data_IF_922809502797
#
_entry.id   IF_922809502797
#
_cell.length_a   1.000
_cell.length_b   1.000
_cell.length_c   1.000
_cell.angle_alpha   90.00
_cell.angle_beta   90.00
_cell.angle_gamma   90.00
#
_symmetry.space_group_name_H-M   'P 1'
#
loop_
_entity.id
_entity.type
_entity.pdbx_description
1 polymer ?
#
# COMPACT_ATOMS: atom_id res chain seq x y z
N UNK A 1 -22.86 2.83 -4.54
CA UNK A 1 -21.33 2.40 -3.97
C UNK A 1 -21.96 0.98 -3.70
N UNK A 2 -20.75 -0.37 -3.77
CA UNK A 2 -20.94 -1.51 -3.87
C UNK A 2 -20.72 -1.60 -2.29
N UNK A 3 -20.74 -3.30 -2.48
CA UNK A 3 -20.72 -4.15 -0.85
C UNK A 3 -19.13 -3.56 -0.35
N UNK A 4 -19.39 -3.18 0.56
CA UNK A 4 -18.16 -3.17 1.90
C UNK A 4 -17.31 -4.03 1.31
N UNK A 5 -15.46 -4.26 1.16
CA UNK A 5 -14.99 -4.97 1.35
C UNK A 5 -13.64 -4.92 2.13
N UNK A 6 -13.52 -4.20 2.94
CA UNK A 6 -12.73 -4.06 4.14
C UNK A 6 -12.74 -2.32 4.83
N UNK A 7 -12.00 -2.77 5.96
CA UNK A 7 -11.14 -1.57 6.64
C UNK A 7 -10.31 -1.76 7.27
N UNK A 8 -9.47 -0.91 6.30
CA UNK A 8 -8.27 -0.70 7.47
C UNK A 8 -8.20 0.41 8.66
N UNK A 9 -6.52 0.43 8.76
CA UNK A 9 -6.64 1.43 9.76
C UNK A 9 -7.49 2.64 9.46
N UNK A 10 -7.36 3.99 8.99
CA UNK A 10 -7.91 5.25 8.75
C UNK A 10 -9.54 5.01 7.81
N UNK A 11 -9.82 3.86 7.08
CA UNK A 11 -10.48 4.12 5.78
C UNK A 11 -11.18 2.86 5.85
N UNK A 12 -12.58 3.18 5.04
CA UNK A 12 -13.31 2.10 4.75
C UNK A 12 -13.93 1.85 3.12
N UNK A 13 -13.21 0.78 2.91
CA UNK A 13 -12.85 0.21 1.56
C UNK A 13 -14.34 -0.27 0.66
N UNK A 14 -15.09 0.03 0.05
CA UNK A 14 -16.48 -0.41 -0.97
C UNK A 14 -15.99 -0.67 -2.54
N UNK A 15 -16.59 -1.96 -2.90
CA UNK A 15 -16.79 -1.81 -4.50
C UNK A 15 -17.23 -0.51 -5.18
N UNK A 16 -16.82 -0.21 -6.60
CA UNK A 16 -17.35 0.61 -7.22
C UNK A 16 -17.99 0.14 -8.52
N UNK A 17 -19.42 0.18 -8.07
CA UNK A 17 -20.06 -0.22 -8.94
C UNK A 17 -20.05 0.15 -10.81
N UNK A 18 -19.78 1.14 -10.91
CA UNK A 18 -19.47 1.52 -12.50
C UNK A 18 -18.12 1.42 -12.66
N UNK A 19 -16.85 0.98 -11.86
CA UNK A 19 -16.01 0.54 -12.35
C UNK A 19 -15.01 -0.57 -11.77
N UNK A 20 -16.07 -2.14 -11.91
CA UNK A 20 -15.36 -3.15 -11.52
C UNK A 20 -14.48 -3.56 -11.06
N UNK A 21 -13.09 -2.59 -11.64
CA UNK A 21 -12.03 -2.72 -11.82
C UNK A 21 -11.10 -1.79 -10.55
N UNK A 22 -12.20 -1.11 -10.00
CA UNK A 22 -11.62 0.32 -9.08
C UNK A 22 -12.62 -0.21 -7.40
N UNK A 23 -12.19 0.16 -6.37
CA UNK A 23 -12.85 0.38 -5.43
C UNK A 23 -12.77 1.81 -4.73
N UNK A 24 -13.65 2.27 -3.80
CA UNK A 24 -13.88 3.59 -3.07
C UNK A 24 -13.52 3.62 -1.66
N UNK A 25 -12.52 3.80 -1.45
CA UNK A 25 -11.70 4.16 0.25
C UNK A 25 -12.37 5.16 0.53
N UNK A 26 -13.15 5.53 2.14
CA UNK A 26 -13.35 6.32 2.34
C UNK A 26 -13.05 6.43 3.48
N UNK A 27 -12.45 7.62 4.13
CA UNK A 27 -11.50 8.11 5.45
C UNK A 27 -13.27 7.84 6.28
N UNK A 28 -12.56 7.04 7.57
CA UNK A 28 -13.50 7.01 8.46
C UNK A 28 -13.53 8.56 9.64
N UNK A 29 -14.36 9.17 10.31
CA UNK A 29 -14.53 9.79 11.49
C UNK A 29 -13.22 10.01 12.40
N UNK A 30 -12.77 10.62 12.58
CA UNK A 30 -11.52 10.90 13.92
C UNK A 30 -10.56 10.47 13.71
N UNK A 31 -9.92 9.86 12.41
CA UNK A 31 -9.04 8.72 11.92
C UNK A 31 -8.19 10.01 10.70
N UNK A 32 -8.13 11.30 10.63
CA UNK A 32 -7.41 12.37 10.26
C UNK A 32 -6.76 12.82 11.20
N UNK A 33 -7.42 13.35 12.51
CA UNK A 33 -6.69 13.58 13.23
C UNK A 33 -6.80 15.18 13.54
N UNK A 34 -6.48 16.31 13.66
CA UNK A 34 -6.80 17.19 13.37
C UNK A 34 -7.06 18.01 11.97
N UNK A 35 -6.23 17.08 11.08
CA UNK A 35 -6.02 17.77 9.54
C UNK A 35 -7.55 17.24 9.32
N UNK A 36 -8.25 18.27 7.91
CA UNK A 36 -9.36 17.65 7.06
C UNK A 36 -9.18 16.81 6.38
N UNK A 37 -10.29 15.84 6.24
CA UNK A 37 -10.27 14.95 5.39
C UNK A 37 -9.96 14.93 3.68
N UNK A 38 -10.53 16.11 3.17
CA UNK A 38 -10.30 16.32 1.83
C UNK A 38 -9.01 16.98 2.00
N UNK A 39 -8.28 17.36 2.15
CA UNK A 39 -7.00 17.28 2.91
C UNK A 39 -5.63 16.60 2.43
N UNK A 40 -6.29 15.40 3.42
CA UNK A 40 -5.51 14.10 3.61
C UNK A 40 -5.69 13.38 2.19
N UNK A 41 -6.63 13.09 1.83
CA UNK A 41 -7.13 12.76 0.30
C UNK A 41 -5.97 13.21 -0.90
N UNK A 42 -7.10 14.49 -0.44
CA UNK A 42 -5.77 15.44 -1.47
C UNK A 42 -4.18 15.21 -1.97
N UNK A 43 -3.93 14.89 -0.64
CA UNK A 43 -2.64 14.99 -0.46
C UNK A 43 -1.92 13.36 -0.39
N UNK A 44 -2.94 12.27 -0.10
CA UNK A 44 -2.60 11.31 -0.56
C UNK A 44 -2.62 10.87 -2.16
N UNK A 45 -3.30 10.95 -3.16
CA UNK A 45 -3.42 11.42 -4.51
C UNK A 45 -2.19 11.97 -4.52
N UNK A 46 -1.75 12.87 -4.89
CA UNK A 46 -0.91 14.11 -5.61
C UNK A 46 0.63 12.84 -4.90
N UNK A 47 0.60 12.48 -3.89
CA UNK A 47 2.04 11.34 -3.57
C UNK A 47 2.32 10.01 -4.32
N UNK A 48 0.59 9.68 -4.16
CA UNK A 48 0.18 8.34 -5.05
C UNK A 48 0.87 8.76 -6.59
N UNK A 49 0.43 9.62 -7.32
CA UNK A 49 1.04 10.23 -8.66
C UNK A 49 2.29 10.23 -8.44
N UNK A 50 2.99 11.15 -7.84
CA UNK A 50 4.36 11.30 -7.49
C UNK A 50 5.49 10.10 -7.65
N UNK A 51 5.17 9.11 -6.90
CA UNK A 51 5.76 8.08 -6.19
C UNK A 51 5.65 6.75 -7.88
N UNK A 52 4.60 7.18 -8.52
CA UNK A 52 4.06 6.34 -9.84
C UNK A 52 4.98 6.87 -11.00
N UNK A 53 4.91 8.81 -11.14
CA UNK A 53 6.36 9.14 -11.80
C UNK A 53 7.18 9.01 -11.49
N UNK A 54 7.92 8.82 -10.65
CA UNK A 54 8.98 7.72 -10.11
C UNK A 54 9.47 6.59 -10.17
N UNK A 55 7.97 6.00 -11.15
CA UNK A 55 8.46 4.75 -11.51
C UNK A 55 8.42 3.75 -10.17
N UNK A 56 7.72 3.89 -8.78
CA UNK A 56 7.26 3.13 -7.96
C UNK A 56 5.91 2.15 -8.12
N UNK A 57 6.05 0.77 -7.57
CA UNK A 57 4.59 0.30 -8.02
C UNK A 57 3.57 0.79 -6.75
N UNK A 58 2.65 1.50 -7.25
CA UNK A 58 1.25 1.99 -5.97
C UNK A 58 0.46 1.39 -6.60
N UNK A 59 -0.39 1.11 -5.16
CA UNK A 59 -2.33 0.88 -5.75
C UNK A 59 -2.50 2.45 -6.30
N UNK A 60 -2.79 2.24 -7.35
CA UNK A 60 -3.31 3.41 -8.35
C UNK A 60 -4.50 4.34 -7.55
N UNK A 61 -4.18 5.33 -7.91
CA UNK A 61 -5.05 6.53 -7.33
C UNK A 61 -5.70 7.15 -8.27
N UNK A 62 -7.18 7.56 -8.26
CA UNK A 62 -7.51 7.62 -9.66
C UNK A 62 -8.38 8.99 -9.35
N UNK A 63 -9.06 9.62 -8.43
CA UNK A 63 -9.80 10.50 -8.29
C UNK A 63 -10.24 10.88 -6.74
N UNK A 64 -10.31 12.50 -6.18
CA UNK A 64 -11.08 12.45 -4.90
C UNK A 64 -12.53 12.14 -5.02
N UNK A 65 -13.39 11.37 -4.28
CA UNK A 65 -14.70 10.93 -4.24
C UNK A 65 -15.15 11.48 -3.21
N UNK A 66 -16.40 11.83 -2.95
CA UNK A 66 -16.91 12.03 -1.87
C UNK A 66 -18.59 11.51 -1.68
N UNK A 67 -18.78 10.98 -0.59
CA UNK A 67 -20.52 10.21 -0.26
C UNK A 67 -20.47 10.73 1.09
N UNK A 68 -21.98 11.33 0.62
CA UNK A 68 -22.52 12.18 1.42
C UNK A 68 -21.44 13.03 2.84
N UNK A 69 -21.43 13.08 3.60
CA UNK A 69 -20.32 13.42 4.53
C UNK A 69 -18.82 13.20 4.13
N UNK A 70 -18.23 11.83 3.81
CA UNK A 70 -17.35 11.11 4.02
C UNK A 70 -16.66 11.38 2.52
N UNK A 71 -15.35 11.35 2.63
CA UNK A 71 -14.72 11.89 1.67
C UNK A 71 -13.28 11.04 1.58
N UNK A 72 -12.51 10.49 0.43
CA UNK A 72 -11.66 9.65 -0.23
C UNK A 72 -11.39 9.73 -0.81
N UNK A 73 -10.41 8.65 -1.65
CA UNK A 73 -10.06 8.23 -2.92
C UNK A 73 -10.60 7.19 -3.65
N UNK A 74 -11.13 7.27 -5.28
CA UNK A 74 -10.94 6.17 -5.83
C UNK A 74 -9.92 5.37 -6.44
N UNK A 75 -9.26 4.09 -6.18
CA UNK A 75 -8.30 3.08 -6.19
C UNK A 75 -8.18 2.15 -6.87
N UNK A 76 -7.24 1.39 -7.42
CA UNK A 76 -6.89 0.48 -8.04
C UNK A 76 -7.83 -0.77 -7.04
N UNK A 77 -8.83 -1.66 -7.64
CA UNK A 77 -9.27 -2.89 -6.60
C UNK A 77 -8.30 -3.67 -6.45
N UNK A 78 -7.34 -4.32 -5.41
CA UNK A 78 -6.05 -5.38 -5.50
C UNK A 78 -7.32 -6.48 -5.17
N UNK A 79 -7.63 -7.62 -5.92
CA UNK A 79 -8.38 -8.73 -5.33
C UNK A 79 -7.28 -9.38 -4.53
N UNK A 80 -8.04 -10.15 -3.60
CA UNK A 80 -7.28 -11.30 -1.96
C UNK A 80 -6.11 -10.79 -2.00
N UNK A 81 -5.82 -9.30 -1.82
CA UNK A 81 -4.31 -8.50 -1.50
C UNK A 81 -4.60 -8.77 0.28
N UNK A 82 -3.20 -9.40 0.66
CA UNK A 82 -2.82 -9.53 1.86
C UNK A 82 -2.30 -7.93 1.96
N UNK A 83 -2.26 -7.04 3.49
CA UNK A 83 -1.91 -5.82 4.60
C UNK A 83 -0.52 -6.31 4.74
N UNK A 84 0.66 -5.28 4.28
CA UNK A 84 1.71 -5.79 4.96
C UNK A 84 1.89 -5.37 6.55
N UNK A 85 0.94 -4.54 6.87
CA UNK A 85 0.82 -4.70 8.46
C UNK A 85 0.35 -5.65 9.06
N UNK A 86 -0.72 -6.48 8.41
CA UNK A 86 -0.94 -7.68 9.13
C UNK A 86 0.15 -9.07 9.24
N UNK A 87 1.31 -8.81 8.04
CA UNK A 87 2.12 -9.63 7.54
C UNK A 87 3.53 -9.44 9.03
N UNK A 88 3.39 -8.24 9.36
CA UNK A 88 5.20 -7.87 10.07
C UNK A 88 4.68 -8.21 11.54
N UNK A 89 3.26 -7.98 11.62
CA UNK A 89 2.51 -7.93 12.99
C UNK A 89 2.39 -9.68 13.56
N UNK A 90 2.51 -10.73 12.18
CA UNK A 90 2.61 -11.88 12.55
C UNK A 90 0.72 -12.01 12.62
N UNK A 91 -0.11 -11.75 12.27
CA UNK A 91 -1.56 -11.18 11.87
C UNK A 91 -2.15 -12.69 10.96
N UNK A 92 -1.16 -12.32 10.06
CA UNK A 92 -1.41 -12.97 8.86
C UNK A 92 0.16 -13.69 8.02
N UNK A 93 0.26 -14.63 7.22
CA UNK A 93 1.06 -15.29 6.83
C UNK A 93 1.32 -15.19 5.39
N UNK A 94 2.39 -15.18 4.68
CA UNK A 94 2.47 -14.96 3.59
C UNK A 94 2.41 -16.73 3.28
N UNK A 95 1.90 -17.07 1.94
CA UNK A 95 1.76 -18.27 0.85
C UNK A 95 3.21 -18.59 1.24
N UNK A 96 3.05 -20.00 1.77
CA UNK A 96 4.82 -20.81 1.16
C UNK A 96 5.54 -20.68 -0.23
N UNK A 97 4.48 -20.76 -1.28
CA UNK A 97 5.42 -21.08 -2.46
C UNK A 97 6.53 -20.38 -3.04
N UNK A 98 7.09 -20.99 -3.53
CA UNK A 98 8.13 -20.56 -3.81
C UNK A 98 8.68 -19.31 -4.78
N UNK A 99 7.84 -19.30 -5.71
CA UNK A 99 7.41 -17.66 -6.59
C UNK A 99 6.74 -16.47 -5.97
N UNK A 100 6.05 -16.85 -5.08
CA UNK A 100 5.24 -15.80 -4.65
C UNK A 100 6.42 -15.16 -3.65
N UNK A 101 6.69 -15.87 -2.51
CA UNK A 101 8.05 -15.33 -1.66
C UNK A 101 9.48 -14.64 -2.57
N UNK A 102 9.47 -15.25 -3.70
CA UNK A 102 10.47 -15.03 -4.59
C UNK A 102 10.37 -13.39 -5.13
N UNK A 103 8.88 -13.12 -5.76
CA UNK A 103 8.39 -12.21 -6.24
C UNK A 103 8.54 -10.86 -5.19
N UNK A 104 7.83 -11.36 -4.29
CA UNK A 104 8.05 -9.94 -3.04
C UNK A 104 9.67 -9.92 -2.91
N UNK A 105 10.54 -10.48 -2.54
CA UNK A 105 11.61 -10.19 -2.76
C UNK A 105 12.66 -9.66 -3.62
N UNK A 106 11.72 -9.64 -4.89
CA UNK A 106 12.15 -9.07 -6.28
C UNK A 106 11.87 -7.53 -6.43
N UNK A 107 10.80 -7.06 -5.71
CA UNK A 107 9.39 -6.31 -5.66
C UNK A 107 10.20 -5.20 -4.15
N UNK A 108 10.55 -5.98 -3.19
CA UNK A 108 10.72 -5.37 -2.06
C UNK A 108 12.66 -4.70 -2.27
N UNK A 109 13.72 -5.52 -2.98
CA UNK A 109 14.47 -4.85 -3.87
C UNK A 109 14.26 -3.69 -5.10
N UNK A 110 13.86 -4.01 -5.55
CA UNK A 110 13.34 -2.68 -6.35
C UNK A 110 13.16 -1.48 -5.92
N UNK A 111 11.75 -1.74 -5.15
CA UNK A 111 11.45 -0.89 -4.22
C UNK A 111 12.60 0.01 -3.33
N UNK A 112 13.66 -0.48 -2.61
CA UNK A 112 14.38 -0.24 -1.77
C UNK A 112 15.67 0.18 -3.00
N UNK A 113 15.78 -0.25 -4.03
CA UNK A 113 16.58 0.31 -4.96
C UNK A 113 16.34 1.54 -5.63
N UNK A 114 15.05 1.74 -5.94
CA UNK A 114 14.42 3.52 -5.82
C UNK A 114 14.21 4.79 -4.56
N UNK A 115 14.25 4.07 -3.61
CA UNK A 115 14.03 4.89 -2.79
C UNK A 115 15.96 5.29 -2.28
N UNK A 116 16.70 4.77 -2.75
CA UNK A 116 18.04 4.75 -2.57
C UNK A 116 18.32 5.62 -3.90
N UNK A 117 18.12 5.56 -4.83
CA UNK A 117 18.59 6.37 -6.12
C UNK A 117 17.51 7.98 -6.01
N UNK A 118 16.86 7.71 -5.66
CA UNK A 118 15.98 9.06 -5.00
C UNK A 118 16.14 9.78 -4.11
N UNK A 119 16.96 9.32 -2.94
CA UNK A 119 17.39 9.79 -1.91
C UNK A 119 15.20 10.15 -1.35
N UNK A 120 14.73 9.31 -1.21
CA UNK A 120 13.37 9.74 -0.81
C UNK A 120 13.25 8.60 0.32
N UNK A 121 12.31 9.59 1.17
CA UNK A 121 11.50 9.06 2.65
C UNK A 121 10.14 9.03 2.05
N UNK A 122 9.62 8.02 2.19
CA UNK A 122 7.64 8.19 2.53
C UNK A 122 7.58 7.83 3.89
N UNK A 123 6.71 8.81 3.88
CA UNK A 123 5.74 9.12 5.03
C UNK A 123 4.55 8.12 5.27
N UNK A 124 4.39 7.00 6.82
CA UNK A 124 3.38 6.14 6.65
C UNK A 124 3.38 4.92 6.03
N UNK A 125 4.76 4.83 5.00
CA UNK A 125 5.27 3.45 3.97
C UNK A 125 4.20 2.25 4.48
N UNK A 126 3.01 1.62 3.96
CA UNK A 126 2.25 0.49 3.81
C UNK A 126 2.45 -0.19 2.63
N UNK A 127 2.05 -1.47 2.39
CA UNK A 127 1.93 -2.11 0.89
C UNK A 127 0.76 -3.08 0.95
N UNK A 128 -0.17 -3.18 -0.23
CA UNK A 128 -0.83 -4.31 -0.76
C UNK A 128 0.10 -5.71 -1.31
N UNK A 129 -0.20 -6.67 -0.72
CA UNK A 129 0.37 -7.74 -1.68
C UNK A 129 -0.48 -8.76 -2.64
N UNK A 130 -0.36 -8.56 -3.93
CA UNK A 130 -1.39 -9.19 -4.75
C UNK A 130 -1.47 -10.73 -4.58
N UNK A 131 -1.88 -11.41 -4.94
CA UNK A 131 -1.70 -12.78 -4.91
C UNK A 131 -0.96 -14.01 -5.67
N UNK A 132 -0.08 -13.04 -6.48
CA UNK A 132 1.24 -13.34 -7.01
C UNK A 132 2.30 -12.61 -6.73
N UNK A 133 1.92 -12.42 -5.34
CA UNK A 133 3.57 -12.16 -4.64
C UNK A 133 3.77 -10.72 -5.34
N UNK A 134 3.21 -9.73 -6.10
CA UNK A 134 3.56 -8.18 -6.18
C UNK A 134 3.61 -7.39 -5.22
N UNK A 135 4.34 -6.77 -4.83
CA UNK A 135 4.45 -5.64 -4.12
C UNK A 135 3.97 -4.12 -4.18
N UNK A 136 3.01 -3.74 -3.68
CA UNK A 136 2.32 -2.34 -4.14
C UNK A 136 2.39 -1.09 -3.42
N UNK A 137 2.65 -0.21 -3.15
CA UNK A 137 2.68 0.64 -1.82
C UNK A 137 1.14 1.06 -1.82
N UNK A 138 0.50 1.34 -0.84
CA UNK A 138 -0.70 1.92 -0.78
C UNK A 138 -0.55 2.64 0.55
N UNK A 139 -1.64 4.06 0.12
CA UNK A 139 -1.92 5.02 1.34
C UNK A 139 -0.75 5.95 1.34
N UNK A 140 -0.16 6.40 0.95
CA UNK A 140 1.68 6.89 1.11
C UNK A 140 1.24 8.16 1.30
N UNK A 141 1.70 8.55 2.47
CA UNK A 141 1.19 10.22 3.48
C UNK A 141 2.06 11.16 2.51
N UNK A 142 3.37 11.12 2.85
CA UNK A 142 4.32 11.66 1.85
C UNK A 142 5.33 11.45 1.04
N UNK A 143 5.95 12.01 0.09
CA UNK A 143 7.23 11.71 -0.29
C UNK A 143 8.38 12.62 -0.19
N UNK A 144 9.13 12.68 0.80
CA UNK A 144 10.01 13.51 0.56
C UNK A 144 11.51 13.65 0.69
N UNK A 145 12.42 14.67 -0.07
CA UNK A 145 13.46 14.28 -0.38
C UNK A 145 14.72 14.35 0.45
N UNK A 146 14.84 13.40 1.32
CA UNK A 146 15.43 13.12 2.51
C UNK A 146 16.24 11.76 2.40
N UNK A 147 16.56 11.36 3.97
CA UNK A 147 17.40 10.01 4.11
C UNK A 147 16.28 9.24 4.23
N UNK A 148 16.45 8.10 2.78
CA UNK A 148 15.48 6.89 2.68
C UNK A 148 15.36 5.71 4.24
N UNK A 149 16.77 6.03 4.94
CA UNK A 149 16.56 4.51 6.06
C UNK A 149 15.26 3.94 6.51
N UNK A 150 14.69 4.91 7.03
CA UNK A 150 13.18 4.73 7.45
C UNK A 150 12.27 3.97 6.23
N UNK A 151 12.50 4.00 5.48
CA UNK A 151 11.69 3.67 4.32
C UNK A 151 12.31 2.33 4.43
N UNK A 152 13.37 2.36 4.22
CA UNK A 152 14.19 1.21 3.52
C UNK A 152 13.64 -0.14 5.08
N UNK A 153 14.26 0.21 6.09
CA UNK A 153 13.76 -0.50 7.28
C UNK A 153 12.37 -1.35 7.15
N UNK A 154 11.15 -0.26 6.80
CA UNK A 154 10.16 -1.04 6.24
C UNK A 154 9.79 -1.66 5.23
N UNK A 155 10.74 -1.36 4.50
CA UNK A 155 10.74 -2.67 2.92
C UNK A 155 11.22 -4.07 3.38
N UNK A 156 12.20 -3.92 4.59
CA UNK A 156 13.41 -4.84 4.64
C UNK A 156 11.92 -6.12 5.86
N UNK A 157 11.59 -5.18 6.80
CA UNK A 157 10.55 -5.71 7.54
C UNK A 157 9.44 -7.08 6.84
N UNK A 158 8.79 -6.43 5.82
CA UNK A 158 8.47 -7.64 4.85
C UNK A 158 8.75 -8.51 3.88
N UNK A 159 9.83 -8.01 3.68
CA UNK A 159 11.30 -8.87 3.12
C UNK A 159 11.78 -9.92 3.97
N UNK A 160 11.80 -9.48 5.06
CA UNK A 160 12.06 -10.75 6.23
C UNK A 160 11.78 -12.04 5.90
N UNK A 161 9.82 -11.92 6.37
CA UNK A 161 8.88 -12.82 5.99
C UNK A 161 8.89 -13.78 4.77
N UNK A 162 9.45 -13.09 3.56
CA UNK A 162 9.77 -13.83 2.49
C UNK A 162 10.93 -14.72 2.23
N UNK A 163 12.26 -14.07 2.61
CA UNK A 163 13.27 -14.62 2.73
C UNK A 163 13.16 -15.66 3.80
N UNK A 164 12.42 -15.90 4.97
CA UNK A 164 12.20 -16.96 5.77
C UNK A 164 11.75 -18.23 5.12
N UNK A 165 10.56 -17.95 4.51
CA UNK A 165 9.60 -19.00 3.64
C UNK A 165 10.57 -19.69 3.33
N UNK A 166 11.29 -18.90 1.87
CA UNK A 166 12.31 -19.55 1.10
C UNK A 166 13.73 -20.48 1.96
N UNK A 167 14.46 -20.39 2.78
CA UNK A 167 15.27 -20.67 3.75
C UNK A 167 14.37 -21.88 4.35
N UNK A 168 13.63 -22.01 4.79
CA UNK A 168 12.62 -23.34 5.30
C UNK A 168 12.64 -24.17 4.41
N UNK A 169 12.01 -23.81 2.95
CA UNK A 169 11.65 -25.19 1.83
C UNK A 169 12.87 -25.30 1.00
N UNK A 170 13.98 -25.53 1.43
CA UNK A 170 15.96 -25.39 1.66
C UNK A 170 15.91 -26.99 2.16
N UNK A 171 15.66 -27.52 3.04
CA UNK A 171 15.71 -28.21 4.24
C UNK A 171 14.88 -29.55 3.43
#
# INVERSE_FOLDING_TARGET
MGQKIGSGSQKDVFHFEQAPRQCICLFRPGTTGSIQAEQYAAKELATTKQLKELGFPVVDAHALVKYGSAVGLSKDFIHDALDSEDIVQNRQSLPTKAYFNENVINDCKSIISKLKSHSLHIDDLQFLITTQGRVLINDPRDAIYSSPEKSISKVNELRAHALNNLLVDSD
#
